data_IF_714031397288
#
_entry.id   IF_714031397288
#
_cell.length_a   1.000
_cell.length_b   1.000
_cell.length_c   1.000
_cell.angle_alpha   90.00
_cell.angle_beta   90.00
_cell.angle_gamma   90.00
#
_symmetry.space_group_name_H-M   'P 1'
#
loop_
_entity.id
_entity.type
_entity.pdbx_description
1 polymer ?
#
# COMPACT_ATOMS: atom_id res chain seq x y z
N UNK A 1 7.99 64.15 26.30
CA UNK A 1 6.75 63.16 26.36
C UNK A 1 6.67 62.66 24.99
N UNK A 2 6.19 61.84 24.52
CA UNK A 2 5.97 60.90 23.27
C UNK A 2 6.70 59.93 22.71
N UNK A 3 7.99 58.73 23.76
CA UNK A 3 8.24 57.54 22.77
C UNK A 3 7.99 56.47 23.58
N UNK A 4 7.77 56.18 25.01
CA UNK A 4 7.56 55.50 25.87
C UNK A 4 5.61 54.93 25.55
N UNK A 5 4.95 55.02 25.07
CA UNK A 5 3.28 54.66 24.65
C UNK A 5 3.78 54.05 23.72
N UNK A 6 4.55 53.98 22.90
CA UNK A 6 4.36 52.86 21.36
C UNK A 6 5.12 51.48 21.55
N UNK A 7 5.84 51.38 23.03
CA UNK A 7 6.00 50.31 23.11
C UNK A 7 5.49 49.54 23.36
N UNK A 8 3.94 50.05 23.94
CA UNK A 8 3.02 49.17 25.01
C UNK A 8 2.09 48.54 24.39
N UNK A 9 1.82 48.96 22.77
CA UNK A 9 0.76 48.83 21.47
C UNK A 9 1.34 47.37 20.88
N UNK A 10 2.47 46.90 20.76
CA UNK A 10 3.41 45.95 19.88
C UNK A 10 3.27 44.73 20.62
N UNK A 11 2.98 44.94 22.28
CA UNK A 11 3.48 43.97 22.93
C UNK A 11 1.75 42.57 23.29
N UNK A 12 0.50 43.19 22.65
CA UNK A 12 -0.82 42.93 22.77
C UNK A 12 -1.01 42.26 21.52
N UNK A 13 -0.14 42.46 20.34
CA UNK A 13 -0.48 41.36 19.31
C UNK A 13 0.06 39.82 19.13
N UNK A 14 1.06 39.86 20.04
CA UNK A 14 1.40 38.05 20.62
C UNK A 14 0.56 37.80 20.87
N UNK A 15 -0.81 37.35 21.24
CA UNK A 15 -1.72 36.14 21.26
C UNK A 15 -1.66 35.54 20.83
N UNK A 16 -1.36 34.35 21.34
CA UNK A 16 -0.86 32.89 20.09
C UNK A 16 -2.54 32.57 20.70
N UNK A 17 -2.92 32.54 18.55
CA UNK A 17 -4.32 32.20 18.28
C UNK A 17 -5.01 30.35 18.69
N UNK A 18 -3.34 29.77 19.36
CA UNK A 18 -3.80 28.24 19.36
C UNK A 18 -4.63 27.98 21.16
N UNK A 19 -4.67 28.67 21.99
CA UNK A 19 -5.74 28.26 22.85
C UNK A 19 -7.14 28.67 22.94
N UNK A 20 -7.80 29.20 21.21
CA UNK A 20 -9.03 29.00 20.77
C UNK A 20 -9.98 27.52 20.57
N UNK A 21 -8.90 26.92 20.43
CA UNK A 21 -9.00 25.44 20.24
C UNK A 21 -9.31 24.32 20.47
N UNK A 22 -8.80 24.66 21.85
CA UNK A 22 -9.30 23.61 22.86
C UNK A 22 -10.40 24.32 23.95
N UNK A 23 -10.81 25.31 23.99
CA UNK A 23 -11.70 25.29 24.69
C UNK A 23 -13.50 25.26 23.78
N UNK A 24 -12.91 24.82 22.99
CA UNK A 24 -14.60 24.17 21.93
C UNK A 24 -14.20 23.04 22.11
N UNK A 25 -13.06 22.29 21.89
CA UNK A 25 -12.87 20.74 22.21
C UNK A 25 -13.81 20.23 23.65
N UNK A 26 -13.92 21.17 24.71
CA UNK A 26 -14.19 20.53 26.04
C UNK A 26 -16.07 20.58 25.88
N UNK A 27 -16.80 21.03 25.06
CA UNK A 27 -18.09 21.32 24.20
C UNK A 27 -18.33 20.58 23.45
N UNK A 28 -17.83 19.49 22.88
CA UNK A 28 -17.83 18.56 21.96
C UNK A 28 -17.87 17.47 22.13
N UNK A 29 -18.90 16.83 22.01
CA UNK A 29 -18.92 15.09 22.30
C UNK A 29 -17.90 14.60 21.70
N UNK A 30 -17.27 13.29 22.08
CA UNK A 30 -16.08 12.14 21.37
C UNK A 30 -16.31 11.86 20.27
N UNK A 31 -17.47 11.43 20.08
CA UNK A 31 -17.52 11.45 17.83
C UNK A 31 -17.55 12.68 17.84
N UNK A 32 -18.20 14.10 17.76
CA UNK A 32 -17.29 15.33 17.15
C UNK A 32 -16.01 15.36 17.30
N UNK A 33 -15.75 15.50 18.37
CA UNK A 33 -13.93 15.08 18.30
C UNK A 33 -13.51 14.62 17.32
N UNK A 34 -13.73 13.13 17.46
CA UNK A 34 -13.27 11.69 16.37
C UNK A 34 -13.80 12.58 14.93
N UNK A 35 -14.77 12.84 14.48
CA UNK A 35 -14.84 13.48 13.69
C UNK A 35 -14.04 14.54 12.75
N UNK A 36 -13.64 15.93 13.58
CA UNK A 36 -12.75 16.48 13.57
C UNK A 36 -11.31 15.91 13.19
N UNK A 37 -10.97 15.19 13.50
CA UNK A 37 -9.57 14.31 13.31
C UNK A 37 -9.71 13.27 12.21
N UNK A 38 -10.54 12.82 11.81
CA UNK A 38 -11.02 12.33 10.47
C UNK A 38 -10.77 13.09 9.23
N UNK A 39 -11.35 14.29 9.62
CA UNK A 39 -11.51 15.52 8.28
C UNK A 39 -9.97 15.93 8.50
N UNK A 40 -8.97 15.80 9.17
CA UNK A 40 -7.74 16.15 9.17
C UNK A 40 -6.57 15.18 8.57
N UNK A 41 -7.38 13.89 8.91
CA UNK A 41 -6.54 13.03 8.24
C UNK A 41 -5.72 12.03 9.50
N UNK A 42 -6.01 12.47 11.10
CA UNK A 42 -5.68 12.05 12.40
C UNK A 42 -6.25 10.58 12.67
N UNK A 43 -6.19 9.51 11.64
CA UNK A 43 -6.96 8.56 11.77
C UNK A 43 -6.87 7.56 12.99
N UNK A 44 -5.82 7.42 13.64
CA UNK A 44 -5.43 7.08 14.83
C UNK A 44 -5.99 7.64 15.78
N UNK A 45 -5.67 9.06 15.95
CA UNK A 45 -6.09 9.98 17.00
C UNK A 45 -8.19 9.39 17.05
N UNK A 46 -8.12 9.91 16.25
CA UNK A 46 -10.10 9.49 15.50
C UNK A 46 -10.63 8.39 16.36
N UNK A 47 -10.05 7.19 16.01
CA UNK A 47 -10.38 5.82 16.94
C UNK A 47 -10.22 5.81 18.35
N UNK A 48 -9.55 6.88 18.94
CA UNK A 48 -9.33 6.99 20.19
C UNK A 48 -10.31 7.82 21.27
N UNK A 49 -10.65 8.71 20.00
CA UNK A 49 -11.76 9.74 20.35
C UNK A 49 -13.70 9.05 19.99
N UNK A 50 -13.74 8.05 19.26
CA UNK A 50 -15.09 7.36 18.89
C UNK A 50 -15.13 6.54 19.90
N UNK A 51 -16.91 6.38 20.38
CA UNK A 51 -17.25 5.99 21.29
C UNK A 51 -17.73 4.43 20.65
N UNK A 52 -18.42 4.58 19.32
CA UNK A 52 -18.89 3.37 18.94
C UNK A 52 -17.74 2.31 18.24
N UNK A 53 -17.98 0.97 18.23
CA UNK A 53 -17.41 0.50 17.30
C UNK A 53 -16.45 0.26 15.90
N UNK A 54 -18.04 0.73 15.39
CA UNK A 54 -18.45 1.20 14.17
C UNK A 54 -17.58 2.00 13.55
N UNK A 55 -18.09 3.39 14.10
CA UNK A 55 -16.11 4.26 13.34
C UNK A 55 -15.19 4.55 14.22
N UNK A 56 -14.96 3.39 15.71
CA UNK A 56 -13.40 2.94 15.58
C UNK A 56 -12.63 2.35 14.77
N UNK A 57 -13.36 1.22 14.42
CA UNK A 57 -13.12 0.42 13.41
C UNK A 57 -12.78 0.89 11.74
N UNK A 58 -13.40 1.96 11.81
CA UNK A 58 -13.49 2.75 10.47
C UNK A 58 -12.56 3.48 10.34
N UNK A 59 -11.96 4.21 11.54
CA UNK A 59 -10.94 5.32 11.87
C UNK A 59 -9.72 3.92 11.71
N UNK A 60 -9.85 3.19 12.50
CA UNK A 60 -8.39 2.30 12.52
C UNK A 60 -8.13 1.72 11.41
N UNK A 61 -8.91 1.30 10.50
CA UNK A 61 -8.79 1.04 9.02
C UNK A 61 -8.32 2.08 8.02
N UNK A 62 -8.91 3.19 8.44
CA UNK A 62 -8.24 4.57 7.44
C UNK A 62 -6.73 4.76 7.85
N UNK A 63 -6.66 4.51 9.25
CA UNK A 63 -4.97 4.23 9.81
C UNK A 63 -4.15 3.29 9.19
N UNK A 64 -4.67 2.32 8.40
CA UNK A 64 -4.45 1.01 8.03
C UNK A 64 -3.74 0.07 8.83
N UNK A 65 -4.11 -0.12 10.32
CA UNK A 65 -4.27 -0.81 11.23
C UNK A 65 -5.28 -1.86 10.94
N UNK A 66 -5.29 -2.71 10.20
CA UNK A 66 -6.11 -3.27 9.53
C UNK A 66 -6.31 -4.75 10.73
N UNK A 67 -5.75 -4.83 11.18
CA UNK A 67 -5.98 -5.98 12.53
C UNK A 67 -6.96 -5.50 13.29
N UNK A 68 -6.39 -4.43 14.28
CA UNK A 68 -7.75 -3.59 15.05
C UNK A 68 -8.48 -3.16 14.55
N UNK A 69 -8.59 -2.83 13.56
CA UNK A 69 -10.03 -2.75 12.80
C UNK A 69 -10.80 -3.65 12.89
N UNK A 70 -10.62 -5.02 12.08
CA UNK A 70 -11.19 -6.45 11.73
C UNK A 70 -11.61 -7.03 13.45
N UNK A 71 -10.50 -6.43 14.04
CA UNK A 71 -10.90 -6.99 15.81
C UNK A 71 -11.89 -6.41 16.30
N UNK A 72 -11.89 -5.04 16.23
CA UNK A 72 -13.57 -4.04 16.57
C UNK A 72 -14.59 -4.52 15.80
N UNK A 73 -14.64 -4.69 14.72
CA UNK A 73 -15.77 -4.50 14.01
C UNK A 73 -16.51 -6.11 14.00
N UNK A 74 -15.42 -7.28 14.27
CA UNK A 74 -16.21 -8.72 14.57
C UNK A 74 -16.68 -8.78 16.31
N UNK A 75 -17.04 -7.54 16.76
CA UNK A 75 -17.53 -7.24 18.23
C UNK A 75 -19.23 -6.58 17.81
N UNK A 76 -19.33 -6.30 16.66
CA UNK A 76 -20.74 -5.44 16.77
C UNK A 76 -21.91 -6.68 15.91
N UNK A 77 -21.75 -7.37 15.80
CA UNK A 77 -22.62 -8.65 15.42
C UNK A 77 -23.47 -8.36 14.04
N UNK A 78 -23.53 -7.24 13.37
CA UNK A 78 -24.01 -6.61 12.17
C UNK A 78 -23.38 -7.21 10.77
N UNK A 79 -24.41 -7.63 9.62
CA UNK A 79 -24.12 -7.75 8.28
C UNK A 79 -22.66 -6.60 8.25
N UNK A 80 -23.20 -5.71 8.20
CA UNK A 80 -22.46 -4.42 7.61
C UNK A 80 -21.09 -4.02 8.38
N UNK A 81 -21.01 -4.90 9.91
CA UNK A 81 -19.86 -4.87 10.52
C UNK A 81 -19.14 -6.18 9.74
N UNK A 82 -19.34 -7.55 9.83
CA UNK A 82 -19.12 -8.29 9.17
C UNK A 82 -18.50 -8.26 7.77
N UNK A 83 -19.26 -7.22 7.21
CA UNK A 83 -18.48 -7.12 5.69
C UNK A 83 -17.02 -6.26 5.93
N UNK A 84 -17.53 -5.16 6.66
CA UNK A 84 -16.29 -4.18 7.37
C UNK A 84 -14.94 -5.07 8.12
N UNK A 85 -15.17 -6.13 8.44
CA UNK A 85 -14.29 -6.89 8.87
C UNK A 85 -13.38 -7.96 7.87
N UNK A 86 -14.29 -8.04 7.38
CA UNK A 86 -13.44 -9.15 6.16
C UNK A 86 -13.08 -7.93 4.81
N UNK A 87 -13.61 -6.54 4.75
CA UNK A 87 -12.29 -5.83 4.12
C UNK A 87 -11.05 -5.77 4.72
N UNK A 88 -11.34 -5.40 5.91
CA UNK A 88 -10.06 -4.83 6.72
C UNK A 88 -9.19 -6.57 6.87
N UNK A 89 -9.77 -7.58 6.58
CA UNK A 89 -8.63 -8.97 6.52
C UNK A 89 -8.06 -8.87 5.35
N UNK A 90 -9.04 -8.24 4.55
CA UNK A 90 -8.41 -8.65 2.71
C UNK A 90 -7.14 -8.27 3.08
N UNK A 91 -7.42 -6.91 3.39
CA UNK A 91 -5.77 -5.86 3.79
C UNK A 91 -4.57 -6.52 4.25
N UNK A 92 -4.81 -7.26 5.20
CA UNK A 92 -3.72 -7.88 5.86
C UNK A 92 -3.72 -9.03 5.37
N UNK A 93 -4.12 -9.25 4.43
CA UNK A 93 -4.06 -10.83 3.95
C UNK A 93 -4.35 -11.85 4.58
N UNK A 94 -5.39 -11.65 5.63
CA UNK A 94 -5.65 -12.87 5.89
C UNK A 94 -7.13 -13.43 5.37
N UNK A 95 -6.66 -14.10 4.32
CA UNK A 95 -8.51 -14.25 3.57
C UNK A 95 -8.83 -15.20 3.81
N UNK A 96 -8.77 -16.06 4.59
CA UNK A 96 -9.45 -17.27 4.83
C UNK A 96 -10.45 -16.47 6.38
N UNK A 97 -10.32 -15.71 6.77
CA UNK A 97 -11.05 -15.24 8.07
C UNK A 97 -11.95 -14.28 7.09
N UNK A 98 -11.58 -13.78 6.35
CA UNK A 98 -11.95 -12.53 5.32
C UNK A 98 -13.15 -13.46 5.03
N UNK A 99 -13.14 -14.66 4.29
CA UNK A 99 -14.20 -15.54 3.56
C UNK A 99 -15.52 -15.74 4.55
N UNK A 100 -14.99 -15.97 5.73
CA UNK A 100 -15.74 -16.27 6.93
C UNK A 100 -16.74 -14.97 7.53
N UNK A 101 -16.03 -13.71 7.47
CA UNK A 101 -16.40 -12.59 7.75
C UNK A 101 -17.66 -12.61 6.83
N UNK A 102 -16.94 -12.50 5.22
CA UNK A 102 -18.69 -12.06 4.18
C UNK A 102 -19.52 -13.14 4.34
N UNK A 103 -19.17 -14.12 4.46
CA UNK A 103 -20.23 -15.73 4.25
C UNK A 103 -21.27 -14.99 5.77
N UNK A 104 -20.58 -14.78 6.91
CA UNK A 104 -21.55 -13.87 7.84
C UNK A 104 -22.33 -13.01 7.42
N UNK A 105 -22.00 -12.07 6.98
CA UNK A 105 -22.62 -10.45 5.91
C UNK A 105 -23.23 -11.03 5.20
N UNK A 106 -23.62 -12.25 4.28
CA UNK A 106 -24.43 -12.22 3.54
C UNK A 106 -25.58 -13.53 4.18
N UNK A 107 -24.66 -14.29 4.80
CA UNK A 107 -25.87 -14.88 6.02
C UNK A 107 -26.94 -13.93 6.37
N UNK A 108 -26.74 -13.16 7.21
CA UNK A 108 -27.28 -11.82 7.79
C UNK A 108 -28.23 -10.92 6.63
N UNK A 109 -27.90 -10.45 5.59
CA UNK A 109 -28.06 -9.81 4.69
C UNK A 109 -27.94 -10.47 3.42
N UNK A 110 -29.16 -11.74 2.70
CA UNK A 110 -28.58 -12.17 1.33
C UNK A 110 -28.79 -10.91 0.16
N UNK A 111 -28.06 -11.49 -1.05
CA UNK A 111 -28.35 -10.50 -1.54
C UNK A 111 -27.42 -9.38 -1.86
N UNK A 112 -26.70 -9.26 -1.30
CA UNK A 112 -25.73 -8.33 -1.13
C UNK A 112 -24.43 -8.28 -2.37
N UNK A 113 -24.66 -7.30 -2.79
CA UNK A 113 -24.02 -7.75 -4.42
C UNK A 113 -22.18 -7.28 -4.24
N UNK A 114 -22.14 -5.87 -3.53
CA UNK A 114 -20.52 -5.99 -2.41
C UNK A 114 -20.23 -7.04 -1.89
N UNK A 115 -20.72 -7.47 -1.09
CA UNK A 115 -20.47 -8.64 0.26
C UNK A 115 -20.29 -10.07 -0.79
N UNK A 116 -20.88 -10.09 -1.97
CA UNK A 116 -20.74 -11.77 -3.00
C UNK A 116 -19.58 -11.32 -3.94
N UNK A 117 -19.15 -10.06 -4.43
CA UNK A 117 -17.65 -9.20 -4.90
C UNK A 117 -16.40 -9.59 -3.97
N UNK A 118 -16.95 -9.25 -3.12
CA UNK A 118 -15.39 -9.07 -2.03
C UNK A 118 -15.33 -10.60 -1.51
N UNK A 119 -16.52 -11.37 -1.27
CA UNK A 119 -15.87 -12.61 -0.78
C UNK A 119 -15.60 -13.21 -2.17
N UNK A 120 -15.88 -13.31 -3.68
CA UNK A 120 -15.51 -14.20 -4.50
C UNK A 120 -13.65 -13.13 -4.82
N UNK A 121 -13.45 -11.82 -4.47
CA UNK A 121 -12.01 -11.59 -4.57
C UNK A 121 -11.19 -11.96 -3.89
N UNK A 122 -11.61 -12.39 -2.08
CA UNK A 122 -10.84 -12.82 -1.09
C UNK A 122 -10.53 -14.58 -1.23
N UNK A 123 -11.65 -15.22 -1.59
CA UNK A 123 -11.19 -16.48 -2.54
C UNK A 123 -10.05 -16.58 -3.82
N UNK A 124 -10.22 -15.61 -4.30
CA UNK A 124 -9.22 -15.77 -5.88
C UNK A 124 -7.93 -15.50 -4.71
N UNK A 125 -7.73 -14.61 -4.19
CA UNK A 125 -6.05 -13.93 -3.23
C UNK A 125 -5.88 -15.52 -2.69
N UNK A 126 -6.78 -16.07 -2.02
CA UNK A 126 -6.77 -17.40 -1.37
C UNK A 126 -6.07 -18.08 -2.04
N UNK A 127 -6.52 -18.35 -3.52
CA UNK A 127 -5.48 -19.34 -3.88
C UNK A 127 -4.56 -18.98 -4.69
N UNK A 128 -4.51 -17.63 -5.15
CA UNK A 128 -3.31 -17.13 -5.88
C UNK A 128 -2.08 -17.12 -4.99
N UNK A 129 -2.04 -17.36 -3.29
CA UNK A 129 -1.33 -18.03 -2.18
C UNK A 129 -1.26 -19.18 -2.38
N UNK A 130 -1.89 -20.16 -2.73
CA UNK A 130 -1.55 -21.59 -2.77
C UNK A 130 -0.54 -21.89 -3.37
N UNK A 131 0.40 -22.57 -3.16
CA UNK A 131 1.47 -23.24 -3.73
C UNK A 131 0.65 -23.91 -5.11
N UNK A 132 1.42 -24.10 -6.19
CA UNK A 132 0.72 -24.39 -7.71
C UNK A 132 0.24 -26.08 -7.37
N UNK A 133 -1.08 -26.09 -7.53
CA UNK A 133 -0.87 -27.86 -7.36
C UNK A 133 -0.37 -28.22 -8.58
N UNK A 134 0.63 -29.44 -7.78
CA UNK A 134 1.46 -30.14 -8.48
C UNK A 134 1.28 -31.05 -9.58
N UNK A 135 0.45 -30.99 -10.68
CA UNK A 135 0.07 -31.41 -11.51
C UNK A 135 0.45 -31.42 -13.13
N UNK A 136 1.21 -31.26 -12.66
CA UNK A 136 2.84 -31.67 -14.28
C UNK A 136 3.08 -33.04 -13.55
N UNK A 137 2.68 -34.07 -13.54
CA UNK A 137 3.03 -35.41 -13.76
C UNK A 137 4.70 -35.90 -13.25
N UNK A 138 4.96 -35.14 -11.87
CA UNK A 138 6.07 -35.08 -10.93
C UNK A 138 6.64 -36.12 -10.43
N UNK A 139 7.75 -36.89 -11.00
CA UNK A 139 8.15 -38.00 -9.73
C UNK A 139 8.22 -37.87 -8.36
N UNK A 140 7.73 -38.40 -6.97
CA UNK A 140 7.45 -38.10 -5.77
C UNK A 140 8.52 -38.20 -5.69
N UNK A 141 9.04 -37.34 -5.07
CA UNK A 141 9.66 -36.61 -4.01
C UNK A 141 11.18 -36.91 -3.69
N UNK A 142 11.43 -37.37 -5.07
CA UNK A 142 13.03 -37.55 -5.44
C UNK A 142 13.76 -36.58 -6.13
N UNK A 143 13.89 -35.24 -5.48
CA UNK A 143 15.18 -34.51 -5.89
C UNK A 143 15.43 -34.04 -4.66
N UNK A 144 16.19 -34.58 -3.92
CA UNK A 144 17.13 -34.08 -2.87
C UNK A 144 17.89 -32.72 -3.46
N UNK A 145 17.45 -31.25 -3.19
CA UNK A 145 18.06 -30.44 -3.03
C UNK A 145 19.73 -30.50 -2.92
N UNK A 146 20.55 -30.49 -4.15
CA UNK A 146 22.13 -30.79 -4.12
C UNK A 146 22.72 -29.98 -3.02
N UNK A 147 23.52 -30.64 -1.81
CA UNK A 147 24.06 -30.26 -0.53
C UNK A 147 24.45 -28.81 -1.24
N UNK A 148 24.93 -27.35 -0.71
CA UNK A 148 25.79 -26.57 -0.79
C UNK A 148 27.43 -26.58 0.11
N UNK A 149 28.01 -27.54 -0.60
CA UNK A 149 29.42 -27.56 0.33
C UNK A 149 29.98 -26.80 -0.59
N UNK A 150 30.28 -24.90 0.44
CA UNK A 150 31.54 -24.50 0.43
C UNK A 150 32.62 -25.13 0.71
N UNK A 151 33.61 -24.67 -0.70
CA UNK A 151 35.26 -25.51 -0.11
C UNK A 151 35.69 -24.16 0.09
N UNK A 152 36.37 -24.04 1.00
CA UNK A 152 37.12 -23.14 2.09
C UNK A 152 38.18 -23.46 1.60
N UNK A 153 38.95 -22.32 0.45
CA UNK A 153 39.97 -22.76 0.14
C UNK A 153 40.40 -21.42 -0.74
N UNK A 154 41.09 -20.33 -0.10
CA UNK A 154 41.34 -18.76 -0.20
C UNK A 154 42.25 -18.38 -1.35
N UNK A 155 41.97 -17.40 -2.23
CA UNK A 155 42.59 -16.39 -2.40
C UNK A 155 42.23 -15.15 -2.93
N UNK A 156 42.09 -14.39 -1.94
CA UNK A 156 41.98 -12.92 -2.91
C UNK A 156 42.99 -12.57 -4.01
N UNK A 157 42.45 -12.07 -5.12
CA UNK A 157 43.32 -11.28 -5.79
C UNK A 157 42.20 -9.61 -5.66
N UNK A 158 43.11 -8.68 -5.54
CA UNK A 158 42.90 -6.88 -5.55
C UNK A 158 43.52 -6.25 -6.47
N UNK A 159 42.67 -6.69 -7.72
CA UNK A 159 43.79 -5.49 -8.61
C UNK A 159 42.84 -4.95 -9.75
N UNK A 160 43.20 -3.48 -10.06
CA UNK A 160 41.90 -2.73 -10.57
C UNK A 160 41.97 -2.82 -12.09
N UNK A 161 40.62 -1.91 -12.53
CA UNK A 161 40.69 -1.13 -13.65
C UNK A 161 40.51 -1.89 -14.88
N UNK A 162 39.24 -1.24 -15.64
CA UNK A 162 38.71 -1.24 -17.14
C UNK A 162 38.86 -2.68 -17.82
N UNK A 163 38.07 -3.10 -18.19
CA UNK A 163 37.29 -3.76 -19.16
C UNK A 163 36.13 -3.79 -19.52
N UNK A 164 35.77 -2.46 -20.45
CA UNK A 164 35.42 -2.34 -21.76
C UNK A 164 34.02 -2.66 -21.81
N UNK A 165 32.97 -2.28 -21.72
CA UNK A 165 31.89 -2.37 -22.87
C UNK A 165 32.03 -3.38 -23.57
N UNK A 166 32.00 -4.77 -23.77
CA UNK A 166 31.74 -5.73 -24.73
C UNK A 166 29.87 -5.94 -25.55
N UNK A 167 29.92 -5.98 -26.70
CA UNK A 167 28.86 -5.00 -27.76
C UNK A 167 28.38 -6.50 -27.53
N UNK A 168 27.20 -7.30 -26.02
CA UNK A 168 26.49 -7.88 -26.20
C UNK A 168 25.06 -7.25 -26.16
N UNK A 169 24.51 -5.89 -26.08
CA UNK A 169 23.35 -5.45 -25.83
C UNK A 169 22.09 -5.19 -26.94
N UNK A 170 22.63 -6.14 -27.52
CA UNK A 170 21.77 -6.28 -28.59
C UNK A 170 20.92 -7.74 -29.03
N UNK A 171 20.87 -8.66 -27.76
CA UNK A 171 19.45 -10.06 -27.74
C UNK A 171 18.79 -9.98 -26.66
N UNK A 172 18.82 -8.65 -25.63
CA UNK A 172 17.85 -9.24 -24.62
C UNK A 172 16.46 -8.93 -24.88
N UNK A 173 15.72 -10.13 -25.35
CA UNK A 173 14.58 -10.08 -26.23
C UNK A 173 13.39 -9.59 -24.16
N UNK A 174 12.74 -8.95 -25.18
CA UNK A 174 11.18 -7.95 -23.82
C UNK A 174 11.53 -8.97 -22.50
N UNK A 175 11.28 -10.20 -23.10
CA UNK A 175 11.03 -11.18 -21.49
C UNK A 175 12.79 -11.07 -20.29
N UNK A 176 13.46 -11.44 -21.25
CA UNK A 176 14.50 -11.06 -20.79
C UNK A 176 14.86 -9.78 -19.42
N UNK A 177 14.08 -8.84 -20.68
CA UNK A 177 14.40 -7.31 -19.52
C UNK A 177 13.38 -7.45 -18.37
N UNK A 178 12.06 -8.19 -18.83
CA UNK A 178 11.20 -8.30 -17.94
C UNK A 178 11.35 -8.82 -16.71
N UNK A 179 11.86 -9.75 -16.98
CA UNK A 179 12.33 -10.85 -15.93
C UNK A 179 13.72 -10.06 -14.85
N UNK A 180 14.35 -9.55 -15.38
CA UNK A 180 15.29 -8.40 -15.11
C UNK A 180 14.81 -7.32 -14.24
N UNK A 181 13.95 -6.68 -14.55
CA UNK A 181 13.26 -6.04 -13.91
C UNK A 181 12.32 -6.56 -13.23
N UNK A 182 11.37 -7.21 -13.29
CA UNK A 182 10.93 -7.73 -11.80
C UNK A 182 11.55 -8.81 -10.81
N UNK A 183 12.67 -8.96 -11.25
CA UNK A 183 13.81 -8.72 -10.37
C UNK A 183 14.32 -8.02 -9.06
N UNK A 184 14.16 -6.43 -10.04
CA UNK A 184 14.78 -5.39 -9.28
C UNK A 184 13.95 -4.27 -8.59
N UNK A 185 12.68 -4.61 -9.03
CA UNK A 185 11.03 -4.00 -8.60
C UNK A 185 10.67 -4.49 -6.76
N UNK A 186 11.84 -3.90 -6.18
CA UNK A 186 11.56 -3.90 -4.64
C UNK A 186 10.89 -2.98 -4.08
N UNK A 187 9.26 -2.97 -3.53
CA UNK A 187 8.32 -2.40 -3.01
C UNK A 187 7.86 -1.03 -3.13
N UNK A 188 7.55 -0.25 -4.00
CA UNK A 188 6.87 1.27 -3.91
C UNK A 188 6.22 1.23 -5.20
N UNK A 189 4.48 1.85 -4.93
CA UNK A 189 3.83 1.66 -6.04
C UNK A 189 4.54 2.93 -6.98
N UNK A 190 4.65 4.18 -6.64
CA UNK A 190 5.93 5.51 -6.93
C UNK A 190 6.99 4.90 -8.33
N UNK A 191 7.68 3.72 -7.86
CA UNK A 191 8.78 3.38 -8.85
C UNK A 191 8.43 2.98 -9.98
N UNK A 192 7.22 2.11 -9.66
CA UNK A 192 6.18 2.18 -11.14
C UNK A 192 6.06 2.84 -11.88
N UNK A 193 5.00 3.90 -11.14
CA UNK A 193 4.96 4.97 -11.95
C UNK A 193 5.50 5.92 -12.67
N UNK A 194 6.91 6.32 -12.17
CA UNK A 194 8.15 6.38 -12.64
C UNK A 194 8.51 5.95 -13.93
N UNK A 195 8.84 4.48 -13.46
CA UNK A 195 9.61 3.86 -14.64
C UNK A 195 8.71 3.80 -15.74
N UNK A 196 7.37 3.63 -15.78
CA UNK A 196 6.18 3.87 -16.72
C UNK A 196 6.21 5.15 -17.76
N UNK A 197 6.41 6.10 -17.01
CA UNK A 197 7.13 7.84 -17.27
C UNK A 197 7.87 7.78 -18.54
N UNK A 198 8.93 7.44 -17.78
CA UNK A 198 10.02 7.11 -18.65
C UNK A 198 10.32 6.22 -19.50
N UNK A 199 9.69 5.54 -19.58
CA UNK A 199 9.14 4.40 -20.68
C UNK A 199 8.34 5.02 -21.70
N UNK A 200 6.98 5.82 -21.74
CA UNK A 200 6.67 6.66 -22.50
C UNK A 200 7.44 7.89 -23.27
N UNK A 201 7.82 8.37 -22.21
CA UNK A 201 8.96 9.34 -22.89
C UNK A 201 9.88 9.02 -24.16
N UNK A 202 10.71 7.64 -23.99
CA UNK A 202 11.85 6.95 -24.45
C UNK A 202 11.00 6.98 -26.07
N UNK A 203 9.46 6.38 -26.24
CA UNK A 203 8.89 6.02 -27.25
C UNK A 203 8.75 7.07 -27.81
N UNK A 204 8.28 7.94 -27.29
CA UNK A 204 8.23 9.15 -27.87
C UNK A 204 8.90 9.93 -28.96
N UNK A 205 9.98 9.88 -28.13
CA UNK A 205 11.55 10.33 -28.89
C UNK A 205 11.74 9.75 -29.73
N UNK A 206 11.43 8.16 -29.97
CA UNK A 206 11.87 7.59 -30.77
C UNK A 206 10.90 7.28 -31.93
N UNK A 207 9.69 7.63 -31.94
CA UNK A 207 8.66 7.89 -32.72
C UNK A 207 8.70 9.15 -33.44
N UNK A 208 9.09 10.32 -32.38
CA UNK A 208 9.36 11.82 -33.06
C UNK A 208 10.71 11.78 -34.02
N UNK A 209 11.62 10.96 -33.35
CA UNK A 209 12.86 10.65 -34.68
C UNK A 209 12.86 10.37 -35.91
N UNK A 210 11.95 9.24 -35.81
CA UNK A 210 11.42 8.40 -36.92
C UNK A 210 10.44 8.93 -37.87
N UNK A 211 10.23 9.68 -37.33
CA UNK A 211 9.19 11.07 -38.38
C UNK A 211 9.87 12.23 -38.86
N UNK A 212 10.79 12.49 -37.83
CA UNK A 212 11.81 13.50 -38.69
C UNK A 212 12.93 13.00 -39.68
N UNK A 213 13.15 11.58 -39.38
CA UNK A 213 14.55 10.65 -40.46
C UNK A 213 13.22 10.72 -41.34
N UNK A 214 11.95 10.43 -41.59
CA UNK A 214 10.98 10.12 -42.96
C UNK A 214 10.78 11.60 -43.28
N UNK A 215 10.81 12.91 -42.97
CA UNK A 215 10.31 14.33 -43.19
C UNK A 215 11.44 14.70 -44.13
N UNK A 216 12.82 14.09 -43.93
CA UNK A 216 13.92 14.89 -44.52
C UNK A 216 14.13 14.09 -46.02
N UNK A 217 13.90 13.14 -46.22
CA UNK A 217 14.04 12.46 -47.48
C UNK A 217 13.16 12.62 -48.37
N UNK A 218 12.45 13.62 -48.44
CA UNK A 218 11.19 14.17 -49.84
C UNK A 218 12.08 15.31 -50.34
#
# INVERSE_FOLDING_TARGET
MSIRLLTLAVLLLQTPVALAFEWLDLWLTADQQGQRLMDRGEFEQAAGKFTTPEKIGAALFLAGDFEKAAAVFGRSGTAKADYNRGNALVMSGNYDDAIEAYQSALARRPGWPEAEQNLQVATLRKQALAPPEDDYGGTGGQLEADEIVFDQGGRFNKSSSEEVMDAADQQLGEEAMRALWLRKVETRPADFLAARFNYQLATRDNEAATDEAASSNE
#
